data_IF_858283681401
#
_entry.id   IF_858283681401
#
_cell.length_a   1.000
_cell.length_b   1.000
_cell.length_c   1.000
_cell.angle_alpha   90.00
_cell.angle_beta   90.00
_cell.angle_gamma   90.00
#
_symmetry.space_group_name_H-M   'P 1'
#
loop_
_entity.id
_entity.type
_entity.pdbx_description
1 polymer ?
#
# COMPACT_ATOMS: atom_id res chain seq x y z
N UNK A 1 22.34 -17.14 -10.27
CA UNK A 1 22.36 -16.05 -11.40
C UNK A 1 21.47 -15.97 -12.38
N UNK A 2 21.76 -16.76 -13.48
CA UNK A 2 20.91 -16.43 -14.32
C UNK A 2 18.89 -16.59 -14.38
N UNK A 3 18.62 -17.24 -13.16
CA UNK A 3 16.97 -17.42 -12.92
C UNK A 3 16.72 -16.43 -12.02
N UNK A 4 17.93 -15.00 -11.57
CA UNK A 4 17.01 -13.77 -11.10
C UNK A 4 17.06 -13.04 -11.85
N UNK A 5 18.22 -12.56 -13.18
CA UNK A 5 17.97 -11.89 -13.83
C UNK A 5 16.49 -12.22 -14.33
N UNK A 6 15.97 -13.44 -15.37
CA UNK A 6 15.20 -13.41 -16.26
C UNK A 6 13.67 -13.19 -15.15
N UNK A 7 13.86 -12.93 -13.97
CA UNK A 7 12.63 -12.80 -12.92
C UNK A 7 12.43 -11.33 -13.04
N UNK A 8 13.41 -10.52 -12.30
CA UNK A 8 13.39 -8.90 -12.99
C UNK A 8 13.19 -8.32 -14.08
N UNK A 9 13.64 -9.57 -15.23
CA UNK A 9 13.52 -8.78 -16.35
C UNK A 9 11.81 -8.60 -16.78
N UNK A 10 11.18 -9.71 -16.44
CA UNK A 10 9.57 -9.97 -16.64
C UNK A 10 8.33 -9.22 -15.58
N UNK A 11 9.50 -8.84 -14.30
CA UNK A 11 8.89 -7.51 -13.50
C UNK A 11 8.98 -6.32 -14.36
N UNK A 12 9.47 -5.89 -15.06
CA UNK A 12 10.22 -4.61 -15.96
C UNK A 12 8.61 -4.56 -17.01
N UNK A 13 8.48 -5.68 -17.41
CA UNK A 13 7.28 -6.26 -18.59
C UNK A 13 6.22 -5.76 -17.75
N UNK A 14 5.84 -5.66 -16.75
CA UNK A 14 4.49 -5.72 -16.44
C UNK A 14 4.05 -4.19 -15.97
N UNK A 15 4.94 -3.14 -15.94
CA UNK A 15 4.94 -2.03 -15.60
C UNK A 15 4.04 -1.12 -16.16
N UNK A 16 3.94 -0.72 -17.86
CA UNK A 16 3.23 -0.21 -18.46
C UNK A 16 1.80 -0.87 -18.46
N UNK A 17 1.74 -2.04 -18.68
CA UNK A 17 0.70 -3.00 -18.83
C UNK A 17 -0.57 -2.61 -17.29
N UNK A 18 0.01 -2.76 -16.10
CA UNK A 18 -0.26 -2.42 -14.68
C UNK A 18 -0.60 -0.91 -14.79
N UNK A 19 0.24 -0.11 -15.15
CA UNK A 19 -0.52 1.58 -14.39
C UNK A 19 -1.23 1.88 -15.60
N UNK A 20 -1.27 1.00 -16.48
CA UNK A 20 -2.31 2.17 -17.90
C UNK A 20 -3.36 0.92 -17.53
N UNK A 21 -3.66 -0.26 -17.01
CA UNK A 21 -4.88 -0.98 -16.56
C UNK A 21 -5.33 -0.33 -15.28
N UNK A 22 -4.46 0.31 -14.15
CA UNK A 22 -4.93 0.90 -13.05
C UNK A 22 -5.67 2.31 -13.41
N UNK A 23 -5.27 3.46 -13.73
CA UNK A 23 -5.68 4.25 -14.55
C UNK A 23 -7.18 4.81 -14.83
N UNK A 24 -7.17 3.57 -15.79
CA UNK A 24 -8.73 2.92 -16.12
C UNK A 24 -9.35 2.26 -15.26
N UNK A 25 -9.05 1.26 -14.65
CA UNK A 25 -9.92 0.44 -13.83
C UNK A 25 -9.98 0.90 -12.37
N UNK A 26 -9.60 1.41 -11.75
CA UNK A 26 -9.04 1.72 -10.24
C UNK A 26 -10.62 2.50 -9.42
N UNK A 27 -10.53 1.97 -8.61
CA UNK A 27 -12.36 2.02 -7.68
C UNK A 27 -12.12 3.81 -7.53
N UNK A 28 -12.94 4.25 -7.35
CA UNK A 28 -13.01 5.71 -6.40
C UNK A 28 -13.61 5.28 -5.41
N UNK A 29 -12.26 5.82 -4.79
CA UNK A 29 -12.23 5.66 -3.02
C UNK A 29 -11.89 6.95 -2.66
N UNK A 30 -12.73 7.35 -1.22
CA UNK A 30 -12.47 8.74 -0.91
C UNK A 30 -10.72 9.44 -0.76
N UNK A 31 -9.90 8.58 -0.03
CA UNK A 31 -8.67 8.53 0.11
C UNK A 31 -7.55 8.95 -1.10
N UNK A 32 -8.49 9.09 -2.21
CA UNK A 32 -7.57 8.85 -3.66
C UNK A 32 -7.95 9.95 -4.21
N UNK A 33 -8.68 10.78 -3.68
CA UNK A 33 -9.11 12.09 -4.02
C UNK A 33 -8.12 13.20 -3.34
N UNK A 34 -6.89 13.78 -3.59
CA UNK A 34 -6.17 15.46 -2.95
C UNK A 34 -5.04 14.12 -2.14
N UNK A 35 -4.55 13.00 -2.50
CA UNK A 35 -3.80 12.73 -1.55
C UNK A 35 -2.35 13.29 -1.18
N UNK A 36 -3.07 14.00 -0.01
CA UNK A 36 -1.46 14.56 1.26
C UNK A 36 -0.88 13.62 1.89
N UNK A 37 -0.02 13.42 2.23
CA UNK A 37 0.37 12.15 2.95
C UNK A 37 -0.48 11.66 4.50
N UNK A 38 -1.08 13.00 5.06
CA UNK A 38 -1.76 13.23 6.08
C UNK A 38 -2.69 12.27 5.86
N UNK A 39 -3.73 12.48 5.11
CA UNK A 39 -4.83 11.78 4.07
C UNK A 39 -4.44 10.14 3.98
N UNK A 40 -3.37 10.24 3.33
CA UNK A 40 -2.53 8.30 3.00
C UNK A 40 -2.64 8.14 4.51
N UNK A 41 -1.69 8.85 4.98
CA UNK A 41 -1.30 8.01 6.47
C UNK A 41 -2.61 7.43 7.15
N UNK A 42 -3.36 8.41 7.44
CA UNK A 42 -4.87 7.82 8.14
C UNK A 42 -5.91 6.73 7.19
N UNK A 43 -5.73 6.69 5.95
CA UNK A 43 -6.58 5.64 5.20
C UNK A 43 -5.67 4.27 5.24
N UNK A 44 -4.18 4.06 5.12
CA UNK A 44 -3.44 3.40 5.37
C UNK A 44 -3.55 2.59 6.44
N UNK A 45 -3.42 3.10 7.75
CA UNK A 45 -3.48 2.67 9.17
C UNK A 45 -5.25 2.17 9.04
N UNK A 46 -6.35 2.65 8.45
CA UNK A 46 -7.68 2.25 8.74
C UNK A 46 -7.73 0.91 7.56
N UNK A 47 -7.31 1.18 6.47
CA UNK A 47 -7.43 0.04 5.55
C UNK A 47 -6.67 -1.25 6.31
N UNK A 48 -5.61 -1.23 7.39
CA UNK A 48 -5.15 -2.38 8.16
C UNK A 48 -5.95 -3.55 8.61
N UNK A 49 -6.50 -4.48 8.03
CA UNK A 49 -7.25 -5.63 8.53
C UNK A 49 -8.69 -5.14 8.40
N UNK A 50 -8.84 -4.24 7.38
CA UNK A 50 -10.29 -3.47 8.04
C UNK A 50 -10.74 -3.26 6.52
N UNK A 51 -12.03 -3.71 5.99
CA UNK A 51 -12.88 -3.85 4.33
C UNK A 51 -12.97 -2.44 4.33
N UNK A 52 -12.36 -2.35 2.73
CA UNK A 52 -12.92 -0.85 2.13
C UNK A 52 -13.88 -0.33 2.60
N UNK A 53 -14.94 -0.73 2.27
CA UNK A 53 -16.64 -0.75 2.61
C UNK A 53 -16.43 -0.04 4.18
N UNK A 54 -15.76 -0.54 5.11
CA UNK A 54 -16.33 -0.10 6.13
C UNK A 54 -15.44 1.05 6.82
N UNK A 55 -14.07 1.00 6.11
CA UNK A 55 -13.52 2.43 6.31
C UNK A 55 -13.98 4.05 5.57
N UNK A 56 -14.76 3.77 4.64
CA UNK A 56 -15.19 4.89 4.10
C UNK A 56 -15.60 5.91 5.15
N UNK A 57 -16.96 5.36 5.50
CA UNK A 57 -17.65 6.54 6.35
C UNK A 57 -16.38 6.75 8.00
N UNK A 58 -15.74 5.79 8.16
CA UNK A 58 -14.99 6.12 9.46
C UNK A 58 -14.03 7.47 9.03
N UNK A 59 -13.34 7.24 7.82
CA UNK A 59 -12.41 8.31 6.81
C UNK A 59 -12.87 9.29 7.14
N UNK A 60 -14.15 9.34 6.55
CA UNK A 60 -14.54 10.86 6.28
C UNK A 60 -14.84 11.84 7.51
N UNK A 61 -15.48 10.88 8.53
CA UNK A 61 -15.56 11.03 9.95
C UNK A 61 -14.25 11.57 10.44
N UNK A 62 -13.21 11.18 10.59
CA UNK A 62 -12.07 11.42 11.32
C UNK A 62 -11.20 12.68 10.82
N UNK A 63 -11.49 12.90 9.60
CA UNK A 63 -10.84 13.97 8.52
C UNK A 63 -11.47 15.04 9.05
N UNK A 64 -13.00 14.89 9.09
CA UNK A 64 -13.67 16.25 9.27
C UNK A 64 -13.49 16.75 11.43
N UNK A 65 -13.16 15.44 11.48
CA UNK A 65 -13.25 15.79 13.32
C UNK A 65 -11.58 16.17 13.55
N UNK A 66 -10.69 15.57 13.05
CA UNK A 66 -8.93 16.04 12.95
C UNK A 66 -8.33 15.96 11.39
N UNK A 67 -9.25 17.40 11.05
CA UNK A 67 -8.38 17.62 9.54
C UNK A 67 -6.97 17.51 9.23
N UNK A 68 -6.09 18.06 10.35
CA UNK A 68 -4.44 18.31 10.61
C UNK A 68 -3.95 17.46 11.20
N UNK A 69 -2.89 17.34 11.01
CA UNK A 69 -1.80 16.34 11.90
C UNK A 69 -1.49 17.12 13.30
N UNK A 70 -1.60 18.44 13.30
CA UNK A 70 -2.04 19.43 14.86
C UNK A 70 -3.69 18.93 15.71
N UNK A 71 -4.28 18.80 14.69
CA UNK A 71 -5.78 18.41 15.74
C UNK A 71 -5.43 16.92 16.01
N UNK A 72 -4.51 16.27 15.26
CA UNK A 72 -4.76 14.65 15.84
C UNK A 72 -3.47 14.79 16.89
N UNK A 73 -2.72 15.56 16.52
CA UNK A 73 -2.05 15.58 18.26
C UNK A 73 -2.54 16.02 19.54
N UNK A 74 -3.16 17.01 19.19
CA UNK A 74 -3.60 17.87 20.49
C UNK A 74 -4.92 17.05 20.68
N UNK A 75 -5.54 15.85 20.28
CA UNK A 75 -6.96 15.83 20.16
C UNK A 75 -7.35 15.41 21.37
N UNK A 76 -7.83 15.50 22.73
CA UNK A 76 -8.23 14.72 23.91
C UNK A 76 -8.25 13.16 23.68
N UNK A 77 -7.84 12.28 24.39
CA UNK A 77 -7.88 10.57 24.07
C UNK A 77 -9.09 10.19 24.23
N UNK A 78 -10.10 11.07 24.77
CA UNK A 78 -11.83 10.13 24.92
C UNK A 78 -12.36 10.90 23.90
N UNK A 79 -12.09 11.77 22.56
CA UNK A 79 -12.54 11.97 21.37
C UNK A 79 -11.47 11.27 20.53
N UNK A 80 -10.66 10.82 20.57
CA UNK A 80 -9.78 9.69 19.83
C UNK A 80 -10.20 8.53 19.65
N UNK A 81 -10.43 7.74 20.96
CA UNK A 81 -10.76 6.57 20.97
C UNK A 81 -12.25 6.45 20.52
N UNK A 82 -13.12 7.36 21.02
CA UNK A 82 -14.54 7.44 20.08
C UNK A 82 -14.98 7.39 18.74
N UNK A 83 -13.78 8.41 18.09
CA UNK A 83 -13.44 8.26 16.70
C UNK A 83 -12.87 6.51 16.13
N UNK A 84 -12.37 5.85 16.77
CA UNK A 84 -11.74 4.64 16.84
C UNK A 84 -12.70 3.59 17.13
N UNK A 85 -14.13 4.11 17.71
CA UNK A 85 -14.43 2.90 17.96
C UNK A 85 -15.79 2.05 16.93
N UNK A 86 -15.82 0.63 17.37
CA UNK A 86 -16.33 0.09 16.02
C UNK A 86 -15.56 -0.61 15.01
N UNK A 87 -13.75 -0.21 15.12
CA UNK A 87 -12.90 -0.48 14.11
C UNK A 87 -12.04 -1.26 14.95
N UNK A 88 -12.22 -1.22 16.51
CA UNK A 88 -10.98 -1.82 17.89
C UNK A 88 -9.83 -1.12 17.44
N UNK A 89 -9.58 0.12 17.01
CA UNK A 89 -8.29 0.69 16.49
C UNK A 89 -7.53 1.29 17.76
N UNK A 90 -7.97 1.08 18.60
CA UNK A 90 -7.24 1.61 20.21
C UNK A 90 -6.25 1.73 20.08
N UNK A 91 -5.19 0.84 20.01
CA UNK A 91 -3.60 1.04 19.83
C UNK A 91 -3.12 1.91 18.93
N UNK A 92 -3.82 1.54 17.78
CA UNK A 92 -3.46 2.69 16.19
C UNK A 92 -3.63 3.59 16.23
N UNK A 93 -5.26 4.74 16.99
CA UNK A 93 -5.25 5.55 17.05
C UNK A 93 -4.10 6.50 18.50
N UNK A 94 -3.85 5.48 19.32
CA UNK A 94 -3.29 6.13 20.26
C UNK A 94 -1.80 5.71 19.34
N UNK A 95 -0.99 4.88 18.80
CA UNK A 95 0.47 5.27 18.17
C UNK A 95 0.41 6.63 16.85
N UNK A 96 -1.11 6.59 16.13
CA UNK A 96 -1.08 7.79 15.48
C UNK A 96 -1.19 9.07 15.72
N UNK A 97 -1.32 8.85 17.05
CA UNK A 97 -1.36 10.49 18.03
C UNK A 97 0.32 10.59 18.12
N UNK A 98 0.57 9.95 19.21
CA UNK A 98 1.90 9.73 18.86
C UNK A 98 3.26 10.05 17.84
N UNK A 99 3.10 9.62 16.78
CA UNK A 99 3.32 10.13 15.30
C UNK A 99 2.81 11.66 15.24
N UNK A 100 2.06 11.91 15.43
CA UNK A 100 1.57 13.01 14.92
C UNK A 100 2.26 14.24 16.11
N UNK A 101 2.05 13.75 17.11
CA UNK A 101 2.75 14.35 18.47
C UNK A 101 4.54 14.86 18.24
N UNK A 102 5.13 13.49 17.57
CA UNK A 102 6.68 13.76 16.89
C UNK A 102 6.55 14.54 15.74
N UNK A 103 5.51 14.16 14.91
CA UNK A 103 6.19 15.41 13.36
C UNK A 103 5.70 16.57 13.84
N UNK A 104 4.98 17.21 14.90
CA UNK A 104 4.90 18.46 15.30
C UNK A 104 5.73 18.93 16.33
N UNK A 105 7.12 18.00 17.01
CA UNK A 105 7.90 18.58 17.34
C UNK A 105 9.23 18.30 16.65
N UNK A 106 9.57 17.64 15.78
CA UNK A 106 10.49 16.96 15.33
C UNK A 106 10.67 18.07 13.80
N UNK A 107 9.70 17.88 13.40
CA UNK A 107 9.10 18.32 11.68
C UNK A 107 8.44 19.53 12.08
N UNK A 108 8.28 20.42 13.12
CA UNK A 108 7.09 21.78 13.01
C UNK A 108 6.04 22.01 12.46
N UNK A 109 5.31 20.57 12.42
CA UNK A 109 4.06 20.24 12.49
C UNK A 109 4.39 19.51 10.84
N UNK A 110 5.06 19.57 9.86
CA UNK A 110 4.78 19.33 8.93
C UNK A 110 5.14 17.82 8.16
N UNK A 111 4.42 17.48 7.58
CA UNK A 111 4.76 16.00 7.76
C UNK A 111 6.28 15.43 7.03
N UNK A 112 6.96 14.57 7.44
CA UNK A 112 8.23 14.84 6.60
C UNK A 112 8.31 13.74 5.40
N UNK A 113 8.76 14.31 4.38
CA UNK A 113 8.81 14.04 2.88
C UNK A 113 9.75 12.96 2.51
N UNK A 114 10.90 12.14 3.30
CA UNK A 114 11.78 10.98 2.82
C UNK A 114 10.82 9.77 3.68
N UNK A 115 11.15 8.51 2.88
CA UNK A 115 11.20 7.63 3.70
C UNK A 115 11.68 7.53 4.54
N UNK A 116 12.69 7.81 4.86
CA UNK A 116 14.03 6.92 5.84
C UNK A 116 13.10 7.95 7.35
N UNK A 117 13.10 9.18 7.43
CA UNK A 117 11.95 9.90 8.36
C UNK A 117 10.65 9.59 8.27
N UNK A 118 9.89 8.98 7.87
CA UNK A 118 8.59 8.76 7.60
C UNK A 118 8.66 7.49 8.37
N UNK A 119 9.82 6.41 7.92
CA UNK A 119 9.74 5.21 8.37
C UNK A 119 10.06 5.50 10.29
N UNK A 120 10.47 6.63 10.59
CA UNK A 120 11.05 6.55 11.80
C UNK A 120 9.55 7.11 12.94
N UNK A 121 8.84 7.41 12.14
CA UNK A 121 7.34 8.04 13.15
C UNK A 121 6.83 6.39 14.01
N UNK A 122 6.38 7.13 14.95
CA UNK A 122 5.82 5.68 15.81
C UNK A 122 4.39 5.13 14.95
N UNK A 123 4.61 3.58 15.05
CA UNK A 123 3.63 2.99 14.17
C UNK A 123 3.68 2.63 13.01
N UNK A 124 4.62 3.62 12.10
CA UNK A 124 5.01 3.17 10.66
C UNK A 124 5.63 2.04 10.65
N UNK A 125 5.19 1.01 9.60
CA UNK A 125 6.54 0.13 9.26
C UNK A 125 6.73 0.43 7.99
N UNK A 126 7.52 -0.47 6.82
CA UNK A 126 8.17 -0.03 5.61
C UNK A 126 6.82 -0.49 4.99
N UNK A 127 5.76 -0.87 4.92
CA UNK A 127 4.37 -0.78 3.86
C UNK A 127 3.78 0.74 3.78
N UNK A 128 3.58 0.98 5.55
CA UNK A 128 2.83 1.99 5.16
C UNK A 128 3.80 3.66 5.09
N UNK A 129 5.37 3.43 5.47
CA UNK A 129 5.96 4.21 4.82
C UNK A 129 5.91 4.74 3.23
N UNK A 130 6.52 3.06 3.20
CA UNK A 130 6.37 2.86 1.13
C UNK A 130 4.88 3.63 0.52
N UNK A 131 3.85 3.44 0.95
CA UNK A 131 2.69 3.89 1.11
C UNK A 131 2.73 5.37 0.78
N UNK A 132 2.53 6.00 1.84
CA UNK A 132 3.30 7.57 2.15
C UNK A 132 3.86 7.91 0.79
N UNK A 133 5.27 7.46 0.87
CA UNK A 133 6.21 8.15 0.16
C UNK A 133 5.87 8.24 -1.07
N UNK A 134 5.17 7.25 -1.67
CA UNK A 134 4.96 6.74 -3.07
C UNK A 134 3.55 7.64 -3.59
N UNK A 135 2.57 7.32 -2.82
CA UNK A 135 1.12 8.18 -3.14
C UNK A 135 1.03 9.27 -3.14
N UNK A 136 1.51 10.20 -1.95
CA UNK A 136 1.68 11.64 -1.63
C UNK A 136 2.63 12.49 -2.17
N UNK A 137 3.61 11.78 -2.27
CA UNK A 137 5.31 12.02 -3.00
C UNK A 137 5.82 11.82 -4.22
N UNK A 138 5.15 10.65 -4.41
CA UNK A 138 5.61 10.06 -5.98
C UNK A 138 7.00 9.74 -5.57
N UNK A 139 7.56 9.54 -4.68
CA UNK A 139 9.27 8.41 -3.91
C UNK A 139 9.15 6.90 -4.76
N UNK A 140 9.68 6.19 -5.56
CA UNK A 140 9.56 5.69 -6.21
C UNK A 140 10.37 3.94 -4.89
N UNK A 141 9.80 4.12 -3.77
CA UNK A 141 9.68 3.15 -3.01
C UNK A 141 8.19 2.07 -2.74
N UNK A 142 8.41 0.48 -3.09
CA UNK A 142 7.99 -0.19 -2.51
C UNK A 142 7.11 -0.05 -1.62
N UNK A 143 5.20 -0.03 -1.51
CA UNK A 143 4.20 -0.37 -0.58
C UNK A 143 3.95 -2.14 -0.44
N UNK A 144 5.03 -2.99 -0.13
CA UNK A 144 4.63 -4.09 -0.06
C UNK A 144 3.37 -5.15 0.71
N UNK A 145 2.30 -5.24 0.83
CA UNK A 145 0.87 -5.71 1.25
C UNK A 145 0.93 -7.14 0.93
N UNK A 146 -0.28 -8.28 1.54
CA UNK A 146 -0.64 -9.49 1.54
C UNK A 146 -1.20 -8.85 -0.01
N UNK A 147 -1.82 -8.21 -0.97
CA UNK A 147 -2.14 -8.52 -2.28
C UNK A 147 -0.61 -8.30 -3.18
N UNK A 148 0.04 -7.92 -2.68
CA UNK A 148 1.27 -7.48 -3.25
C UNK A 148 2.41 -8.51 -3.30
N UNK A 149 2.08 -9.14 -2.34
CA UNK A 149 3.01 -10.38 -2.27
C UNK A 149 2.72 -11.45 -2.66
N UNK A 150 1.24 -11.18 -3.15
CA UNK A 150 0.81 -12.63 -4.05
C UNK A 150 0.64 -12.61 -5.50
N UNK A 151 0.47 -11.46 -5.48
CA UNK A 151 0.39 -10.88 -6.97
C UNK A 151 1.94 -11.14 -7.50
N UNK A 152 2.81 -10.89 -6.98
CA UNK A 152 4.22 -10.60 -7.78
C UNK A 152 4.71 -12.35 -7.22
N UNK A 153 4.09 -12.98 -6.38
CA UNK A 153 4.84 -14.42 -6.41
C UNK A 153 4.32 -15.31 -7.31
N UNK A 154 2.50 -14.85 -7.42
CA UNK A 154 1.79 -15.60 -8.83
C UNK A 154 2.85 -14.97 -9.86
N UNK A 155 2.76 -13.90 -10.30
CA UNK A 155 3.80 -13.52 -11.39
C UNK A 155 4.91 -13.98 -11.68
N UNK A 156 5.64 -14.26 -10.59
CA UNK A 156 6.98 -15.00 -11.04
C UNK A 156 7.22 -16.38 -10.80
N UNK A 157 5.80 -17.06 -10.62
CA UNK A 157 6.20 -17.98 -10.49
C UNK A 157 6.44 -19.08 -9.24
N UNK A 158 6.53 -18.22 -8.20
CA UNK A 158 7.58 -18.16 -6.85
C UNK A 158 6.89 -19.27 -5.92
N UNK A 159 7.63 -20.07 -5.35
CA UNK A 159 6.60 -20.79 -4.39
C UNK A 159 7.42 -20.71 -2.95
N UNK A 160 7.75 -19.74 -2.96
CA UNK A 160 8.23 -19.25 -1.36
C UNK A 160 7.15 -18.71 -0.71
N UNK A 161 7.62 -19.20 0.85
CA UNK A 161 6.54 -18.73 1.66
C UNK A 161 6.24 -17.59 2.00
N UNK A 162 5.76 -16.91 1.61
CA UNK A 162 4.98 -15.42 1.74
C UNK A 162 4.82 -14.88 3.14
N UNK A 163 5.01 -15.34 4.13
CA UNK A 163 4.95 -15.41 5.29
C UNK A 163 6.56 -15.14 6.00
N UNK A 164 7.60 -15.50 5.10
CA UNK A 164 8.49 -14.57 5.89
C UNK A 164 8.80 -13.90 5.41
N UNK A 165 9.49 -13.06 6.51
CA UNK A 165 10.24 -12.03 6.56
C UNK A 165 11.42 -11.83 5.26
N UNK A 166 11.84 -12.74 5.26
CA UNK A 166 13.32 -12.82 4.43
C UNK A 166 12.75 -13.20 2.67
N UNK A 167 11.66 -13.43 2.49
CA UNK A 167 10.50 -13.64 1.30
C UNK A 167 10.12 -12.60 1.12
N UNK A 168 9.18 -11.22 1.78
CA UNK A 168 8.90 -10.08 1.66
C UNK A 168 10.15 -9.50 1.14
N UNK A 169 11.37 -8.56 1.97
CA UNK A 169 12.12 -8.53 1.96
C UNK A 169 12.88 -8.44 0.52
N UNK A 170 12.72 -9.75 -0.22
CA UNK A 170 12.95 -9.83 -1.36
C UNK A 170 12.27 -9.07 -2.38
N UNK A 171 11.07 -9.36 -2.16
CA UNK A 171 10.47 -8.82 -3.16
C UNK A 171 10.24 -7.45 -3.17
N UNK A 172 10.49 -6.67 -1.60
CA UNK A 172 10.60 -5.08 -1.67
C UNK A 172 11.92 -4.87 -2.26
N UNK A 173 13.34 -5.51 -2.23
CA UNK A 173 14.49 -4.77 -2.74
C UNK A 173 14.32 -5.28 -5.10
N UNK A 174 13.50 -6.16 -5.22
CA UNK A 174 13.11 -6.52 -6.29
C UNK A 174 12.26 -4.99 -7.05
N UNK A 175 10.88 -4.79 -6.54
CA UNK A 175 10.23 -3.67 -6.73
C UNK A 175 10.83 -2.72 -6.64
N UNK A 176 11.21 -2.02 -5.75
CA UNK A 176 12.73 -1.09 -5.71
C UNK A 176 13.18 -0.63 -7.07
N UNK A 177 13.78 -1.71 -7.50
CA UNK A 177 14.53 -2.11 -8.64
C UNK A 177 13.64 -1.37 -9.82
N UNK A 178 11.99 -1.63 -10.11
CA UNK A 178 10.96 -2.13 -11.13
C UNK A 178 10.51 -0.56 -10.92
N UNK A 179 9.89 0.00 -9.65
CA UNK A 179 9.03 0.94 -9.64
C UNK A 179 9.47 2.15 -10.80
N UNK A 180 8.34 2.87 -11.42
CA UNK A 180 8.60 4.10 -12.66
C UNK A 180 8.50 4.89 -11.94
N UNK A 181 9.63 5.91 -11.86
CA UNK A 181 10.11 7.17 -11.18
C UNK A 181 8.76 8.52 -11.41
N UNK A 182 8.60 8.35 -12.63
CA UNK A 182 7.32 9.12 -13.20
C UNK A 182 5.43 8.67 -12.85
N UNK A 183 6.07 7.33 -12.22
CA UNK A 183 4.28 6.55 -12.04
C UNK A 183 4.67 5.65 -10.92
N UNK A 184 5.22 6.38 -9.41
CA UNK A 184 5.48 5.56 -8.47
C UNK A 184 3.79 5.05 -7.67
N UNK A 185 3.10 6.14 -7.60
CA UNK A 185 1.61 5.90 -7.13
C UNK A 185 1.19 5.25 -7.90
N UNK A 186 0.88 4.90 -9.17
CA UNK A 186 0.00 4.66 -10.10
C UNK A 186 0.57 2.56 -9.54
N UNK A 187 1.75 2.90 -10.07
CA UNK A 187 2.55 1.41 -9.90
C UNK A 187 2.11 0.51 -8.89
N UNK A 188 2.23 1.08 -7.61
CA UNK A 188 2.36 0.62 -6.26
C UNK A 188 0.81 0.73 -6.15
N UNK A 189 -0.48 1.55 -6.54
CA UNK A 189 -1.73 0.84 -6.10
C UNK A 189 -2.50 0.38 -7.26
N UNK A 190 -1.64 0.16 -8.43
CA UNK A 190 -2.01 -0.68 -9.51
C UNK A 190 -1.39 -2.21 -8.77
N UNK A 191 -0.50 -2.95 -8.13
CA UNK A 191 -0.24 -3.76 -8.21
C UNK A 191 -1.46 -4.23 -6.54
N UNK A 192 -1.81 -3.86 -5.79
CA UNK A 192 -2.64 -3.47 -4.84
C UNK A 192 -3.82 -3.52 -5.09
N UNK A 193 -4.62 -3.27 -6.40
CA UNK A 193 -5.66 -3.20 -6.83
C UNK A 193 -5.80 -4.16 -7.59
N UNK A 194 -4.79 -5.02 -8.36
CA UNK A 194 -5.09 -6.22 -8.80
C UNK A 194 -5.20 -6.86 -8.33
N UNK A 195 -4.61 -6.89 -7.13
CA UNK A 195 -4.65 -8.21 -6.19
C UNK A 195 -5.74 -8.11 -5.51
N UNK A 196 -6.46 -6.98 -5.07
CA UNK A 196 -7.75 -6.70 -4.54
C UNK A 196 -9.25 -7.48 -5.54
N UNK A 197 -8.88 -6.94 -6.84
CA UNK A 197 -10.47 -7.08 -7.45
C UNK A 197 -9.93 -8.25 -8.81
N UNK A 198 -8.74 -8.60 -9.26
CA UNK A 198 -8.66 -9.55 -10.78
C UNK A 198 -7.90 -10.97 -9.76
N UNK A 199 -6.85 -10.62 -9.20
CA UNK A 199 -5.77 -11.67 -8.56
C UNK A 199 -6.43 -11.45 -7.17
N UNK A 200 -7.33 -12.44 -6.76
CA UNK A 200 -8.11 -12.44 -5.70
C UNK A 200 -7.71 -13.57 -4.77
N UNK A 201 -7.77 -13.59 -3.09
CA UNK A 201 -7.15 -14.51 -2.46
C UNK A 201 -7.90 -15.47 -2.63
N UNK A 202 -9.54 -15.38 -2.46
CA UNK A 202 -10.11 -16.60 -2.57
C UNK A 202 -10.84 -16.91 -3.30
N UNK A 203 -10.98 -17.86 -4.07
CA UNK A 203 -11.63 -18.65 -5.34
C UNK A 203 -10.78 -18.40 -6.54
N UNK A 204 -11.03 -18.52 -7.55
CA UNK A 204 -10.36 -18.69 -8.67
C UNK A 204 -10.29 -16.90 -9.38
N UNK A 205 -8.75 -16.72 -9.67
CA UNK A 205 -8.25 -15.66 -9.74
C UNK A 205 -8.84 -14.90 -11.20
N UNK A 206 -9.55 -13.97 -11.99
CA UNK A 206 -9.91 -13.53 -12.51
C UNK A 206 -8.98 -13.35 -13.70
N UNK A 207 -8.03 -14.41 -14.20
CA UNK A 207 -6.94 -14.22 -15.22
C UNK A 207 -7.06 -13.91 -16.65
N UNK A 208 -8.56 -13.95 -17.03
CA UNK A 208 -8.69 -13.33 -18.07
C UNK A 208 -9.17 -12.06 -18.75
N UNK A 209 -9.32 -11.47 -17.72
CA UNK A 209 -9.02 -9.95 -17.84
C UNK A 209 -8.02 -8.96 -16.88
N UNK A 210 -6.89 -10.05 -16.43
CA UNK A 210 -5.81 -10.02 -15.79
C UNK A 210 -4.53 -9.05 -16.71
N UNK A 211 -4.73 -7.87 -17.02
CA UNK A 211 -3.28 -6.70 -17.82
C UNK A 211 -1.62 -7.60 -17.56
N UNK A 212 -1.48 -7.90 -16.92
CA UNK A 212 -0.68 -8.37 -16.79
C UNK A 212 0.20 -10.02 -17.36
N UNK A 213 -0.81 -10.60 -17.92
CA UNK A 213 -1.16 -12.15 -17.85
C UNK A 213 -0.06 -12.30 -19.11
N UNK A 214 1.21 -12.82 -19.39
CA UNK A 214 1.86 -13.59 -20.30
C UNK A 214 1.30 -14.62 -21.22
N UNK A 215 1.66 -14.74 -22.58
CA UNK A 215 1.11 -15.91 -23.30
C UNK A 215 2.03 -16.91 -22.96
N UNK A 216 3.32 -17.14 -22.49
CA UNK A 216 3.48 -17.72 -21.60
C UNK A 216 2.98 -18.88 -20.10
N UNK A 217 2.34 -17.83 -19.56
CA UNK A 217 1.47 -18.24 -18.69
C UNK A 217 -0.16 -18.89 -18.96
N UNK A 218 -0.13 -18.29 -20.41
CA UNK A 218 -1.56 -18.94 -21.11
C UNK A 218 -1.50 -20.47 -21.49
N UNK A 219 -0.08 -20.84 -21.66
CA UNK A 219 -0.11 -22.12 -22.38
C UNK A 219 1.04 -23.17 -20.83
N UNK A 220 0.43 -23.51 -19.71
CA UNK A 220 0.40 -24.67 -19.01
C UNK A 220 1.47 -23.80 -17.89
N UNK A 221 1.84 -22.43 -18.02
CA UNK A 221 3.03 -21.89 -16.78
C UNK A 221 1.42 -20.75 -15.83
N UNK A 222 0.14 -21.35 -15.80
CA UNK A 222 -0.49 -20.50 -14.98
C UNK A 222 0.25 -19.77 -13.67
N UNK A 223 -0.19 -18.60 -13.60
CA UNK A 223 -0.06 -18.13 -11.82
C UNK A 223 -0.68 -19.03 -10.83
N UNK A 224 0.23 -19.20 -10.09
CA UNK A 224 0.43 -19.86 -8.77
C UNK A 224 -1.37 -19.77 -8.16
N UNK A 225 -1.83 -20.79 -7.67
CA UNK A 225 -2.68 -21.01 -6.61
C UNK A 225 -2.10 -20.82 -5.49
N UNK A 226 -2.25 -19.89 -4.63
CA UNK A 226 -1.64 -20.18 -3.06
C UNK A 226 -2.76 -19.96 -2.53
#
# INVERSE_FOLDING_TARGET
>A
MKNTEKKDEDLVKIVQPLVDWYRENKRDLPWRHNPDAYRVWISEIMLQQTRVEAVKGYYDRFLKALPTVKDLAEAEEDKLLKLGEGLGYYNRVRNMQKAAQQIMVDHEGIFPDTYEEILQLKGIGNYTAGAISAFAYGIPKPAVDGNVLRVISRITGSYEDIMKQSVRKKIENTLEQVIPSDAASDFNQGLIELGAIVCVPNGEPKCEVCPVRSEERRVGKECLRL
#
